data_IF_781614794108
#
_entry.id   IF_781614794108
#
_cell.length_a   1.000
_cell.length_b   1.000
_cell.length_c   1.000
_cell.angle_alpha   90.00
_cell.angle_beta   90.00
_cell.angle_gamma   90.00
#
_symmetry.space_group_name_H-M   'P 1'
#
loop_
_entity.id
_entity.type
_entity.pdbx_description
1 polymer ?
#
# COMPACT_ATOMS: atom_id res chain seq x y z
N UNK A 1 16.90 -4.31 17.85
CA UNK A 1 15.84 -4.80 16.85
C UNK A 1 15.48 -5.68 17.17
N UNK A 2 14.34 -5.91 17.62
CA UNK A 2 13.34 -7.49 17.81
C UNK A 2 12.76 -8.06 16.84
N UNK A 3 13.35 -9.04 16.36
CA UNK A 3 12.42 -10.01 15.41
C UNK A 3 11.33 -10.93 15.85
N UNK A 4 10.23 -10.46 15.14
CA UNK A 4 9.07 -11.41 15.86
C UNK A 4 8.25 -12.06 14.89
N UNK A 5 7.88 -13.59 15.12
CA UNK A 5 7.34 -14.12 13.84
C UNK A 5 5.98 -14.83 14.63
N UNK A 6 4.98 -15.08 13.37
CA UNK A 6 4.13 -15.76 13.31
C UNK A 6 3.65 -16.88 12.49
N UNK A 7 2.96 -17.83 12.51
CA UNK A 7 2.51 -18.83 11.85
C UNK A 7 1.57 -18.14 10.67
N UNK A 8 1.76 -18.74 9.37
CA UNK A 8 0.81 -18.41 8.61
C UNK A 8 -0.52 -19.77 8.63
N UNK A 9 -1.51 -19.66 8.79
CA UNK A 9 -2.53 -20.16 8.51
C UNK A 9 -3.25 -20.63 7.52
N UNK A 10 -3.99 -22.08 7.42
CA UNK A 10 -4.34 -22.44 6.35
C UNK A 10 -4.92 -21.95 5.27
N UNK A 11 -5.53 -20.10 5.42
CA UNK A 11 -6.78 -19.52 5.26
C UNK A 11 -5.63 -18.33 4.42
N UNK A 12 -4.03 -18.37 5.03
CA UNK A 12 -3.21 -17.31 4.35
C UNK A 12 -3.63 -16.05 5.64
N UNK A 13 -3.53 -16.33 6.44
CA UNK A 13 -3.68 -15.40 7.23
C UNK A 13 -2.60 -15.58 8.48
N UNK A 14 -2.07 -14.28 9.07
CA UNK A 14 -1.06 -14.70 10.13
C UNK A 14 -1.00 -13.51 11.44
N UNK A 15 -1.31 -13.87 12.54
CA UNK A 15 -1.67 -12.94 13.28
C UNK A 15 -0.17 -11.77 13.45
N UNK A 16 -0.51 -10.29 13.66
CA UNK A 16 0.25 -9.41 13.85
C UNK A 16 0.82 -9.50 15.14
N UNK A 17 1.93 -10.00 15.22
CA UNK A 17 2.17 -10.03 16.71
C UNK A 17 1.55 -8.60 17.89
N UNK A 18 1.60 -8.84 18.46
CA UNK A 18 1.29 -7.59 19.82
C UNK A 18 2.39 -6.61 19.76
N UNK A 19 3.60 -6.80 19.89
CA UNK A 19 4.55 -5.80 19.56
C UNK A 19 4.58 -4.78 18.84
N UNK A 20 4.00 -5.47 17.32
CA UNK A 20 3.50 -4.88 16.48
C UNK A 20 2.46 -3.99 16.33
N UNK A 21 1.46 -4.75 16.65
CA UNK A 21 -0.17 -4.17 16.75
C UNK A 21 0.08 -2.87 17.66
N UNK A 22 1.27 -2.67 18.83
CA UNK A 22 1.11 -1.37 19.88
C UNK A 22 2.00 -0.62 19.09
N UNK A 23 2.95 -0.83 18.40
CA UNK A 23 3.70 0.51 17.78
C UNK A 23 3.25 1.00 16.74
N UNK A 24 2.36 0.26 15.89
CA UNK A 24 1.63 0.55 14.91
C UNK A 24 -0.03 1.22 15.06
N UNK A 25 -0.39 1.03 16.51
CA UNK A 25 -1.74 1.30 17.42
C UNK A 25 -2.38 1.00 16.46
N UNK A 26 -2.34 -0.57 15.93
CA UNK A 26 -3.62 -1.02 15.40
C UNK A 26 -4.76 -1.58 16.39
N UNK A 27 -6.19 -1.34 15.86
CA UNK A 27 -7.20 -1.83 16.43
C UNK A 27 -8.00 -3.05 15.45
N UNK A 28 -9.20 -3.47 16.08
CA UNK A 28 -9.86 -4.95 15.13
C UNK A 28 -10.61 -3.12 14.27
N UNK A 29 -10.90 -4.00 12.77
CA UNK A 29 -11.28 -3.07 12.07
C UNK A 29 -10.18 -2.12 11.15
N UNK A 30 -8.96 -1.73 11.42
CA UNK A 30 -8.60 -0.87 10.75
C UNK A 30 -7.87 -1.75 9.27
N UNK A 31 -7.74 -0.94 8.52
CA UNK A 31 -6.89 -1.58 7.02
C UNK A 31 -5.76 -1.47 7.34
N UNK A 32 -4.96 -2.29 6.74
CA UNK A 32 -4.02 -2.80 6.60
C UNK A 32 -3.43 -2.89 5.15
N UNK A 33 -2.23 -1.77 4.53
CA UNK A 33 -1.81 -1.86 2.88
C UNK A 33 -0.66 -2.62 3.28
N UNK A 34 -0.47 -3.43 2.53
CA UNK A 34 0.54 -3.83 1.96
C UNK A 34 1.41 -3.38 0.85
N UNK A 35 3.02 -2.51 1.18
CA UNK A 35 3.58 -3.27 -0.31
C UNK A 35 4.21 -4.00 -0.25
N UNK A 36 5.26 -4.41 -1.47
CA UNK A 36 6.11 -5.58 -2.07
C UNK A 36 7.71 -4.79 -2.53
N UNK A 37 8.24 -4.60 -1.94
CA UNK A 37 9.56 -4.16 -2.71
C UNK A 37 10.08 -5.66 -2.52
N UNK A 38 10.36 -6.34 -3.37
CA UNK A 38 11.44 -7.76 -3.87
C UNK A 38 10.42 -8.73 -2.92
N UNK A 39 11.52 -9.52 -1.75
CA UNK A 39 10.79 -10.25 -1.29
C UNK A 39 10.55 -9.87 0.45
N UNK A 40 10.23 -8.77 0.71
CA UNK A 40 9.90 -7.94 1.61
C UNK A 40 8.42 -6.93 1.52
N UNK A 41 7.79 -7.91 2.20
CA UNK A 41 6.35 -6.70 3.28
C UNK A 41 6.53 -5.71 3.48
N UNK A 42 5.79 -4.45 3.25
CA UNK A 42 6.50 -3.82 4.02
C UNK A 42 4.29 -3.28 4.14
N UNK A 43 4.21 -3.50 5.82
CA UNK A 43 3.02 -3.20 6.28
C UNK A 43 2.95 -1.66 6.87
N UNK A 44 1.84 -0.88 6.45
CA UNK A 44 1.32 0.30 6.77
C UNK A 44 -0.25 0.18 7.34
N UNK A 45 -0.88 0.93 8.48
CA UNK A 45 -2.16 1.45 8.56
C UNK A 45 -2.72 2.09 7.60
N UNK A 46 -3.69 2.16 7.31
CA UNK A 46 -4.17 2.48 5.86
C UNK A 46 -5.22 4.20 6.76
N UNK A 47 -4.62 5.44 6.31
CA UNK A 47 -5.30 6.08 6.69
C UNK A 47 -6.74 6.75 5.38
N UNK A 48 -7.91 6.75 6.19
CA UNK A 48 -9.17 7.21 5.01
C UNK A 48 -8.67 8.40 3.59
N UNK A 49 -7.64 8.88 4.38
CA UNK A 49 -7.29 9.77 2.74
C UNK A 49 -6.65 9.13 1.89
N UNK A 50 -5.47 7.94 2.62
CA UNK A 50 -5.04 7.17 1.37
C UNK A 50 -5.54 6.70 0.21
N UNK A 51 -6.81 6.22 0.53
CA UNK A 51 -7.50 5.32 -0.38
C UNK A 51 -8.63 6.46 -1.36
N UNK A 52 -8.43 7.98 -1.02
CA UNK A 52 -9.08 9.10 -1.95
C UNK A 52 -7.77 9.52 -2.70
N UNK A 53 -6.59 9.42 -2.08
CA UNK A 53 -5.25 10.04 -2.85
C UNK A 53 -5.30 9.42 -4.02
N UNK A 54 -5.21 8.10 -4.16
CA UNK A 54 -4.85 7.10 -5.25
C UNK A 54 -5.87 7.46 -6.12
N UNK A 55 -6.44 7.37 -5.80
CA UNK A 55 -8.04 7.69 -6.74
C UNK A 55 -7.75 8.99 -7.35
N UNK A 56 -7.50 10.36 -6.59
CA UNK A 56 -7.56 11.20 -7.30
C UNK A 56 -6.39 11.74 -8.24
N UNK A 57 -5.44 11.13 -7.82
CA UNK A 57 -4.01 10.74 -8.99
C UNK A 57 -4.11 10.39 -9.77
N UNK A 58 -4.68 9.41 -10.24
CA UNK A 58 -5.00 8.61 -11.24
C UNK A 58 -6.01 9.42 -12.50
N UNK A 59 -7.09 10.03 -11.63
CA UNK A 59 -7.82 11.10 -11.98
C UNK A 59 -6.99 12.48 -13.14
N UNK A 60 -5.97 12.65 -12.20
CA UNK A 60 -5.39 13.93 -12.86
C UNK A 60 -4.09 13.68 -13.91
N UNK A 61 -3.72 12.80 -13.48
CA UNK A 61 -2.63 11.99 -14.44
C UNK A 61 -3.08 11.31 -15.92
N UNK A 62 -4.22 11.26 -15.42
CA UNK A 62 -5.24 10.92 -16.99
C UNK A 62 -4.94 12.35 -18.20
N UNK A 63 -5.48 13.35 -17.30
CA UNK A 63 -5.39 14.87 -17.96
C UNK A 63 -3.88 15.05 -19.16
N UNK A 64 -2.86 14.53 -18.62
CA UNK A 64 -1.39 14.54 -19.43
C UNK A 64 -1.48 13.44 -19.98
N UNK A 65 -1.48 12.67 -19.93
CA UNK A 65 -1.52 11.77 -21.24
C UNK A 65 -2.69 11.57 -22.27
N UNK A 66 -2.41 12.90 -23.24
CA UNK A 66 -3.24 13.08 -24.31
C UNK A 66 -2.43 12.62 -25.65
N UNK A 67 -3.57 12.29 -26.54
CA UNK A 67 -3.01 11.55 -27.86
C UNK A 67 -2.03 12.58 -28.51
N UNK A 68 -2.14 13.66 -27.96
CA UNK A 68 -1.68 15.22 -28.73
C UNK A 68 -0.12 15.29 -28.11
N UNK A 69 0.01 14.87 -26.71
CA UNK A 69 1.47 14.84 -26.20
C UNK A 69 2.31 13.15 -26.31
N UNK A 70 1.41 12.65 -26.75
CA UNK A 70 1.84 11.28 -27.55
C UNK A 70 2.79 11.52 -28.80
N UNK A 71 1.94 12.44 -29.84
CA UNK A 71 2.48 12.58 -30.88
C UNK A 71 3.62 14.12 -31.22
N UNK A 72 3.48 14.88 -30.17
CA UNK A 72 4.18 15.81 -29.80
C UNK A 72 5.95 15.34 -29.68
N UNK A 73 5.96 14.41 -28.70
CA UNK A 73 7.42 13.46 -27.74
C UNK A 73 7.38 12.19 -28.81
N UNK A 74 6.88 11.80 -29.59
CA UNK A 74 7.07 10.56 -30.72
C UNK A 74 8.53 10.49 -31.15
N UNK A 75 9.74 11.32 -30.71
CA UNK A 75 10.76 11.22 -32.32
C UNK A 75 11.83 12.18 -31.38
N UNK A 76 11.60 12.31 -30.00
CA UNK A 76 12.78 12.60 -29.21
C UNK A 76 13.93 11.50 -28.68
#
# INVERSE_FOLDING_TARGET
>A
MAITMSKLMDNFMATIPESVRRRLNLVAGDLIEFDVVGDVAILRKANSDDLVFDQGLEGLLSEWATDVDEEAYRSL
#
